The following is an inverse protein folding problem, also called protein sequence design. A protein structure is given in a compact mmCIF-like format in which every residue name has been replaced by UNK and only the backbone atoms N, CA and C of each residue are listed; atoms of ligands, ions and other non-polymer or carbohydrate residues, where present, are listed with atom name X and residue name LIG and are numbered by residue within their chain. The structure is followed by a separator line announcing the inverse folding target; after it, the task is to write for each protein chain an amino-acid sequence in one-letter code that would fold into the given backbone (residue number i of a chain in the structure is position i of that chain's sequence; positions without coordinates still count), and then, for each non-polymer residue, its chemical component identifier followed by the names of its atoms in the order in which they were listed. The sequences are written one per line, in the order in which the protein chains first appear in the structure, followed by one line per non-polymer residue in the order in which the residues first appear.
data_IF_628742469489
#
_entry.id   IF_628742469489
#
_cell.length_a   1.000
_cell.length_b   1.000
_cell.length_c   1.000
_cell.angle_alpha   90.00
_cell.angle_beta   90.00
_cell.angle_gamma   90.00
#
_symmetry.space_group_name_H-M   'P 1'
#
loop_
_entity.id
_entity.type
_entity.pdbx_description
1 polymer ?
#
# COMPACT_ATOMS: atom_id res chain seq x y z
N UNK A 1 7.84 11.88 16.61
CA UNK A 1 7.57 10.98 17.30
C UNK A 1 9.29 10.26 17.21
N UNK A 2 9.56 9.93 18.11
CA UNK A 2 11.33 9.59 17.74
C UNK A 2 10.52 7.81 17.48
N UNK A 3 11.92 7.28 16.99
CA UNK A 3 11.90 5.70 16.36
C UNK A 3 11.53 4.86 17.93
N UNK A 4 12.15 4.96 18.95
CA UNK A 4 11.26 4.38 19.74
C UNK A 4 9.66 4.62 20.11
N UNK A 5 9.19 5.33 19.46
CA UNK A 5 7.70 5.31 19.79
C UNK A 5 7.19 4.00 18.95
N UNK A 6 8.08 3.39 18.12
CA UNK A 6 7.10 2.33 17.56
C UNK A 6 8.45 0.92 17.48
N UNK A 7 8.93 0.47 18.76
CA UNK A 7 9.57 -0.41 19.48
C UNK A 7 10.90 -0.64 18.38
N UNK A 8 11.57 0.89 18.17
CA UNK A 8 12.85 1.02 17.34
C UNK A 8 13.00 -0.06 15.64
N UNK A 9 11.51 0.07 15.51
CA UNK A 9 11.48 -0.71 13.93
C UNK A 9 11.39 0.54 13.27
N UNK A 10 12.43 0.79 12.35
CA UNK A 10 12.57 1.48 11.04
C UNK A 10 12.02 1.31 9.72
N UNK A 11 11.33 0.31 9.70
CA UNK A 11 10.44 -0.13 8.57
C UNK A 11 8.77 0.62 9.43
N UNK A 12 8.42 0.48 10.80
CA UNK A 12 7.33 0.83 10.93
C UNK A 12 6.79 2.29 10.94
N UNK A 13 8.17 3.08 11.76
CA UNK A 13 8.41 4.26 11.71
C UNK A 13 8.42 4.87 10.25
N UNK A 14 9.05 4.85 9.26
CA UNK A 14 9.64 4.90 7.76
C UNK A 14 8.13 5.20 7.47
N UNK A 15 7.16 3.95 7.58
CA UNK A 15 5.83 3.54 6.79
C UNK A 15 4.72 4.75 7.46
N UNK A 16 5.04 5.16 8.53
CA UNK A 16 3.64 6.10 8.76
C UNK A 16 4.36 7.30 8.27
N UNK A 17 5.37 7.73 8.74
CA UNK A 17 6.27 9.28 8.31
C UNK A 17 6.07 9.29 6.73
N UNK A 18 6.21 8.35 5.83
CA UNK A 18 6.13 8.67 4.62
C UNK A 18 4.46 8.85 3.90
N UNK A 19 3.54 8.22 4.86
CA UNK A 19 2.29 8.21 4.44
C UNK A 19 1.74 9.60 4.72
N UNK A 20 2.10 10.12 6.30
CA UNK A 20 2.01 11.21 6.94
C UNK A 20 2.22 12.40 6.08
N UNK A 21 3.72 12.55 5.73
CA UNK A 21 3.85 13.71 4.46
C UNK A 21 3.33 13.43 3.29
N UNK A 22 3.12 12.59 3.17
CA UNK A 22 2.48 12.16 1.39
C UNK A 22 1.22 13.46 1.74
N UNK A 23 0.50 12.86 2.29
CA UNK A 23 -1.12 13.17 2.57
C UNK A 23 -0.70 14.78 3.10
N UNK A 24 0.11 15.30 3.75
CA UNK A 24 0.41 16.78 3.58
C UNK A 24 0.94 17.45 2.60
N UNK A 25 0.84 16.70 1.48
CA UNK A 25 1.97 17.33 0.42
C UNK A 25 3.21 17.81 0.42
N UNK A 26 3.84 16.96 1.62
CA UNK A 26 5.35 17.19 1.50
C UNK A 26 6.06 15.50 1.13
N UNK A 27 6.11 16.19 -0.20
CA UNK A 27 6.69 14.88 -1.00
C UNK A 27 8.20 14.59 -0.84
N UNK A 28 8.56 15.56 -0.40
CA UNK A 28 9.94 15.62 -0.32
C UNK A 28 10.50 14.43 0.89
N UNK A 29 9.78 15.24 1.75
CA UNK A 29 10.39 13.87 3.52
C UNK A 29 9.70 12.91 3.18
N UNK A 30 8.44 12.74 2.67
CA UNK A 30 7.74 11.28 2.05
C UNK A 30 8.68 10.11 1.77
N UNK A 31 9.56 11.17 0.16
CA UNK A 31 10.54 10.14 -0.02
C UNK A 31 11.41 9.73 1.09
N UNK A 32 12.00 11.02 1.78
CA UNK A 32 13.46 10.47 2.87
C UNK A 32 12.24 9.49 3.95
N UNK A 33 11.51 9.56 4.20
CA UNK A 33 10.64 7.84 5.55
C UNK A 33 10.51 6.84 4.69
N UNK A 34 10.31 7.04 3.13
CA UNK A 34 10.06 6.14 2.48
C UNK A 34 11.22 5.52 2.10
N UNK A 35 12.32 5.68 2.10
CA UNK A 35 13.85 5.39 1.51
C UNK A 35 14.46 4.77 2.88
N UNK A 36 13.80 5.41 4.21
CA UNK A 36 14.14 4.79 5.46
C UNK A 36 12.96 3.89 5.55
N UNK A 37 12.14 2.89 5.32
CA UNK A 37 11.13 2.06 5.10
C UNK A 37 11.62 1.12 4.17
N UNK A 38 12.18 1.40 3.03
CA UNK A 38 12.96 0.69 2.29
C UNK A 38 13.90 -0.33 2.64
N UNK A 39 15.07 0.49 3.10
CA UNK A 39 16.35 -0.11 3.23
C UNK A 39 15.65 -1.02 4.50
N UNK A 40 14.90 -0.70 5.51
CA UNK A 40 14.84 -1.60 6.54
C UNK A 40 13.82 -2.79 6.16
N UNK A 41 13.06 -2.33 5.60
CA UNK A 41 12.31 -3.81 4.63
C UNK A 41 13.22 -4.65 3.75
N UNK A 42 14.11 -4.21 3.07
CA UNK A 42 15.22 -4.82 2.02
C UNK A 42 15.72 -6.09 3.08
N UNK A 43 16.26 -5.17 4.33
CA UNK A 43 17.05 -6.02 5.12
C UNK A 43 16.12 -7.56 5.55
N UNK A 44 15.10 -6.89 6.17
CA UNK A 44 13.60 -7.87 6.60
C UNK A 44 13.68 -9.18 5.18
N UNK A 45 13.37 -8.37 4.31
CA UNK A 45 13.33 -9.69 3.49
C UNK A 45 14.65 -10.42 2.94
N UNK A 46 15.99 -10.31 3.37
CA UNK A 46 16.83 -11.13 3.29
C UNK A 46 16.80 -12.13 4.34
N UNK A 47 16.39 -11.99 5.42
CA UNK A 47 16.23 -12.76 6.62
C UNK A 47 14.31 -13.90 5.82
N UNK A 48 13.66 -13.22 5.44
CA UNK A 48 11.86 -14.02 5.34
C UNK A 48 11.78 -13.47 3.43
N UNK A 49 12.43 -14.19 2.55
CA UNK A 49 12.17 -13.70 1.00
C UNK A 49 10.95 -14.16 0.46
N UNK A 50 10.14 -15.32 1.14
CA UNK A 50 8.87 -15.34 0.75
C UNK A 50 7.71 -14.84 1.63
N UNK A 51 8.02 -13.37 2.43
CA UNK A 51 6.98 -13.24 3.55
C UNK A 51 6.01 -12.05 2.36
N UNK A 52 5.08 -12.87 2.25
CA UNK A 52 4.06 -11.39 1.78
C UNK A 52 3.69 -10.39 2.04
N UNK A 53 3.62 -9.90 3.31
CA UNK A 53 3.80 -8.77 3.65
C UNK A 53 4.80 -7.63 3.91
N UNK A 54 6.18 -8.20 3.99
CA UNK A 54 7.46 -7.77 3.51
C UNK A 54 7.10 -7.11 2.25
N UNK A 55 7.06 -8.15 1.50
CA UNK A 55 6.76 -7.96 -0.27
C UNK A 55 5.96 -6.25 -0.71
N UNK A 56 4.54 -6.76 -0.12
CA UNK A 56 3.96 -5.24 -0.47
C UNK A 56 4.04 -4.34 0.51
N UNK A 57 4.61 -4.28 1.62
CA UNK A 57 5.52 -2.98 2.23
C UNK A 57 6.45 -2.61 1.61
N UNK A 58 7.39 -3.50 0.75
CA UNK A 58 8.15 -2.87 0.52
C UNK A 58 7.82 -2.02 -0.69
N UNK A 59 7.15 -2.96 -1.91
CA UNK A 59 6.31 -2.33 -3.06
C UNK A 59 5.83 -0.71 -2.71
N UNK A 60 5.26 -0.40 -1.96
CA UNK A 60 4.93 0.67 -1.33
C UNK A 60 5.42 1.67 -0.81
N UNK A 61 6.92 1.36 -0.30
CA UNK A 61 7.90 2.13 -0.04
C UNK A 61 8.62 3.03 -1.41
N UNK A 62 8.85 1.53 -2.08
CA UNK A 62 9.55 1.75 -3.39
C UNK A 62 8.41 2.78 -4.61
N UNK A 63 7.21 2.70 -4.33
CA UNK A 63 6.22 3.64 -5.12
C UNK A 63 6.23 4.97 -4.37
N UNK A 64 6.24 5.38 -3.12
CA UNK A 64 6.29 6.40 -2.67
C UNK A 64 7.60 6.78 -2.92
N UNK A 65 8.54 6.15 -3.53
CA UNK A 65 9.66 6.56 -4.15
C UNK A 65 9.85 7.16 -5.62
N UNK A 66 8.80 6.77 -5.97
CA UNK A 66 8.20 6.48 -7.48
C UNK A 66 9.13 5.74 -8.64
N UNK A 67 9.80 4.58 -7.62
CA UNK A 67 10.76 3.52 -8.94
C UNK A 67 9.18 2.74 -9.09
N UNK A 68 8.52 2.87 -10.15
CA UNK A 68 7.44 2.11 -10.85
C UNK A 68 7.95 1.02 -10.64
N UNK A 69 8.71 0.38 -11.65
CA UNK A 69 8.54 -0.80 -11.91
C UNK A 69 9.64 -1.89 -11.02
N UNK A 70 9.78 -1.75 -9.85
CA UNK A 70 9.94 -2.26 -8.92
C UNK A 70 9.07 -2.61 -7.52
N UNK A 71 7.94 -1.14 -7.79
CA UNK A 71 6.96 -1.29 -6.65
C UNK A 71 6.34 -2.27 -7.19
N UNK A 72 6.06 -2.34 -8.51
CA UNK A 72 4.37 -3.33 -9.17
C UNK A 72 5.19 -4.67 -8.81
N UNK A 73 6.44 -4.67 -9.13
CA UNK A 73 6.92 -6.33 -9.07
C UNK A 73 6.84 -6.74 -8.03
N UNK A 74 7.18 -6.09 -6.77
CA UNK A 74 7.30 -6.02 -5.24
C UNK A 74 5.36 -6.50 -4.84
N UNK A 75 4.92 -5.83 -5.20
CA UNK A 75 3.51 -5.25 -4.62
C UNK A 75 2.60 -6.71 -5.40
N UNK A 76 2.96 -6.85 -6.88
CA UNK A 76 2.31 -8.34 -7.19
C UNK A 76 2.81 -9.61 -6.42
N UNK A 77 4.24 -9.60 -6.59
CA UNK A 77 4.68 -10.89 -5.79
C UNK A 77 3.90 -11.13 -4.46
N UNK A 78 4.01 -9.98 -3.37
CA UNK A 78 3.34 -10.76 -2.45
C UNK A 78 1.93 -10.74 -2.39
N UNK A 79 1.10 -10.05 -3.25
CA UNK A 79 -0.47 -10.81 -3.73
C UNK A 79 0.06 -12.52 -4.32
N UNK A 80 0.82 -12.17 -4.88
CA UNK A 80 0.67 -13.98 -5.33
C UNK A 80 1.14 -15.12 -4.69
N UNK A 81 2.08 -14.63 -3.60
CA UNK A 81 2.32 -15.30 -2.12
C UNK A 81 1.55 -16.11 -1.46
N UNK A 82 0.43 -14.56 -1.44
CA UNK A 82 -0.57 -14.66 -0.32
C UNK A 82 -2.18 -14.52 -0.90
N UNK A 83 -2.41 -14.92 -1.93
CA UNK A 83 -3.63 -14.33 -2.52
C UNK A 83 -5.23 -14.81 -1.55
N UNK A 84 -6.04 -14.28 -2.36
CA UNK A 84 -7.52 -13.99 -1.15
C UNK A 84 -7.94 -15.66 -1.49
N UNK A 85 -7.78 -16.06 -2.18
CA UNK A 85 -7.96 -17.84 -2.50
C UNK A 85 -7.43 -18.61 -1.85
N UNK A 86 -5.89 -18.37 -1.35
CA UNK A 86 -5.15 -19.12 -0.49
C UNK A 86 -5.76 -18.75 1.11
N UNK A 87 -5.47 -17.25 1.31
CA UNK A 87 -5.96 -16.97 3.03
C UNK A 87 -7.04 -15.71 2.60
N UNK A 88 -8.30 -15.85 3.07
CA UNK A 88 -9.44 -14.72 3.33
C UNK A 88 -9.28 -14.15 4.53
N UNK A 89 -8.58 -13.90 4.84
CA UNK A 89 -8.32 -12.84 5.99
C UNK A 89 -6.98 -11.91 6.05
N UNK A 90 -6.41 -12.65 5.75
CA UNK A 90 -4.82 -12.14 5.02
C UNK A 90 -4.69 -11.61 3.81
N UNK A 91 -5.23 -12.56 2.92
CA UNK A 91 -5.05 -12.40 1.64
C UNK A 91 -5.84 -10.41 0.93
N UNK A 92 -6.81 -10.53 1.17
CA UNK A 92 -7.50 -9.10 1.53
C UNK A 92 -6.34 -7.53 1.49
N UNK A 93 -5.88 -7.86 2.59
CA UNK A 93 -4.87 -6.89 3.25
C UNK A 93 -3.67 -6.49 1.76
N UNK A 94 -3.43 -7.76 1.56
CA UNK A 94 -1.63 -7.54 0.56
C UNK A 94 -2.74 -7.31 -0.79
N UNK A 95 -3.79 -7.58 -1.28
CA UNK A 95 -4.08 -7.19 -2.49
C UNK A 95 -4.78 -5.68 -2.09
N UNK A 96 -5.28 -5.06 -0.84
CA UNK A 96 -5.25 -3.63 -0.56
C UNK A 96 -4.15 -3.06 -0.67
N UNK A 97 -3.27 -3.19 -0.54
CA UNK A 97 -1.50 -2.65 -0.60
C UNK A 97 -1.33 -2.66 -2.03
N UNK A 98 -1.39 -3.55 -2.52
CA UNK A 98 -1.05 -3.36 -4.24
C UNK A 98 -1.95 -2.24 -4.80
N UNK A 99 -3.60 -2.12 -4.71
CA UNK A 99 -4.15 -1.78 -5.18
C UNK A 99 -3.61 0.14 -4.70
N UNK A 100 -3.21 0.56 -3.68
CA UNK A 100 -2.76 1.98 -3.11
C UNK A 100 -1.45 2.01 -3.94
N UNK A 101 -0.57 1.00 -4.04
CA UNK A 101 0.81 0.83 -4.68
C UNK A 101 0.20 1.44 -6.28
N UNK A 102 -0.49 0.91 -7.71
CA UNK A 102 -1.33 1.30 -8.53
C UNK A 102 -1.67 3.12 -8.30
N UNK A 103 -2.39 3.43 -7.25
CA UNK A 103 -2.92 4.50 -6.98
C UNK A 103 -1.55 5.47 -7.31
N UNK A 104 -0.81 5.08 -6.31
CA UNK A 104 0.43 6.02 -6.21
C UNK A 104 1.21 6.52 -7.25
N UNK A 105 0.85 5.50 -8.37
CA UNK A 105 1.97 5.79 -9.47
C UNK A 105 0.92 5.72 -10.77
N UNK A 106 -0.42 6.23 -10.22
CA UNK A 106 -1.15 6.51 -11.77
C UNK A 106 -1.98 5.52 -12.52
N UNK A 107 -1.82 4.66 -11.95
CA UNK A 107 -2.33 3.23 -12.12
C UNK A 107 -4.30 3.10 -11.86
N UNK A 108 -4.53 4.30 -11.72
CA UNK A 108 -6.28 4.05 -10.93
C UNK A 108 -7.10 3.04 -11.05
N UNK A 109 -6.66 2.66 -12.65
CA UNK A 109 -7.87 1.33 -13.25
C UNK A 109 -7.37 -0.16 -12.81
N UNK A 110 -6.08 -0.09 -12.58
CA UNK A 110 -5.52 -1.27 -12.56
C UNK A 110 -5.95 -1.17 -10.76
N UNK A 111 -5.83 -0.08 -9.88
CA UNK A 111 -5.93 0.08 -8.34
C UNK A 111 -7.84 -0.40 -8.41
N UNK A 112 -8.44 0.05 -9.03
CA UNK A 112 -9.96 -0.29 -9.48
C UNK A 112 -10.22 -1.96 -9.00
N UNK A 113 -9.28 -2.63 -10.30
CA UNK A 113 -9.48 -4.04 -10.38
C UNK A 113 -8.85 -4.99 -8.95
N UNK A 114 -8.73 -4.49 -8.07
CA UNK A 114 -7.96 -4.81 -6.53
C UNK A 114 -8.87 -4.63 -5.39
N UNK A 115 -9.53 -3.47 -5.55
CA UNK A 115 -10.17 -2.64 -5.03
C UNK A 115 -12.18 -2.90 -5.01
N UNK A 116 -12.86 -3.29 -6.03
CA UNK A 116 -13.83 -4.37 -6.66
C UNK A 116 -14.13 -5.06 -5.66
N UNK A 117 -13.57 -6.26 -5.77
CA UNK A 117 -13.39 -7.30 -5.09
C UNK A 117 -13.46 -7.01 -3.77
N UNK A 118 -12.96 -6.66 -3.31
CA UNK A 118 -12.68 -6.58 -1.87
C UNK A 118 -14.13 -5.93 -0.61
N UNK A 119 -14.75 -5.10 -2.00
CA UNK A 119 -15.91 -4.56 -1.51
C UNK A 119 -17.04 -5.64 -1.43
N UNK A 120 -16.28 -6.68 -1.96
CA UNK A 120 -17.57 -7.80 -1.65
C UNK A 120 -17.22 -8.93 -1.11
N UNK A 121 -16.12 -8.95 -0.65
CA UNK A 121 -15.72 -9.95 0.60
C UNK A 121 -16.27 -9.53 2.46
N UNK A 122 -16.12 -9.85 3.10
CA UNK A 122 -15.75 -9.57 4.72
C UNK A 122 -14.16 -8.98 4.89
N UNK A 123 -14.37 -7.81 4.59
CA UNK A 123 -13.05 -6.72 4.97
C UNK A 123 -13.79 -5.48 5.09
N UNK A 124 -12.01 -4.69 5.59
CA UNK A 124 -13.08 -3.64 6.34
C UNK A 124 -13.12 -2.28 5.63
N UNK A 125 -13.12 -2.31 3.96
CA UNK A 125 -13.02 -1.16 3.10
C UNK A 125 -14.57 -1.31 2.66
N UNK A 126 -14.97 -0.53 2.79
CA UNK A 126 -16.58 -0.24 2.54
C UNK A 126 -16.81 1.26 1.71
N UNK A 127 -17.91 1.69 0.90
CA UNK A 127 -18.05 2.64 0.51
C UNK A 127 -17.82 3.77 1.17
N UNK A 128 -18.35 3.91 2.89
CA UNK A 128 -17.86 4.96 3.56
C UNK A 128 -17.02 5.06 3.85
N UNK A 129 -15.78 4.02 4.16
CA UNK A 129 -14.22 4.06 4.31
C UNK A 129 -13.40 5.09 3.22
N UNK A 130 -13.99 4.63 1.79
CA UNK A 130 -13.06 4.77 0.57
C UNK A 130 -13.36 6.63 0.43
N UNK A 131 -14.97 6.96 0.85
CA UNK A 131 -14.69 8.22 0.84
C UNK A 131 -14.35 9.17 1.67
N UNK A 132 -13.42 8.53 3.24
CA UNK A 132 -13.10 9.09 3.90
C UNK A 132 -11.58 8.92 4.22
N UNK A 133 -11.14 8.02 3.06
CA UNK A 133 -9.73 7.78 3.34
C UNK A 133 -9.40 9.40 2.47
N UNK A 134 -8.16 9.89 2.27
CA UNK A 134 -7.47 10.53 1.48
C UNK A 134 -6.56 9.81 0.62
N UNK A 135 -6.15 8.17 1.18
CA UNK A 135 -5.79 7.48 -0.27
C UNK A 135 -6.60 7.54 -1.47
N UNK A 136 -7.52 7.40 -1.44
CA UNK A 136 -8.66 7.49 -3.07
C UNK A 136 -9.09 8.76 -3.34
N UNK A 137 -8.70 10.12 -2.51
CA UNK A 137 -9.04 11.37 -3.00
C UNK A 137 -8.97 11.25 -4.70
N UNK A 138 -7.83 10.83 -5.43
CA UNK A 138 -7.42 11.00 -6.31
C UNK A 138 -7.98 9.97 -7.49
N UNK A 139 -9.33 9.09 -6.80
CA UNK A 139 -10.21 8.29 -7.85
C UNK A 139 -11.61 9.25 -7.96
N UNK A 140 -11.74 10.12 -7.35
CA UNK A 140 -12.82 11.29 -7.54
C UNK A 140 -12.95 11.69 -8.93
N UNK A 141 -14.64 11.26 -9.21
CA UNK A 141 -14.39 11.50 -10.85
C UNK A 141 -14.40 10.70 -11.43
N UNK A 142 -14.02 9.55 -11.12
CA UNK A 142 -13.51 8.29 -11.95
C UNK A 142 -15.12 7.89 -12.00
N UNK A 143 -16.09 7.19 -13.20
CA UNK A 143 -17.07 6.81 -12.95
C UNK A 143 -17.19 5.41 -12.29
N UNK A 144 -16.33 4.42 -12.04
CA UNK A 144 -16.21 3.36 -12.29
C UNK A 144 -16.12 3.31 -10.36
N UNK A 145 -15.22 4.57 -9.87
CA UNK A 145 -14.78 4.95 -8.60
C UNK A 145 -16.43 5.46 -7.80
N UNK A 146 -17.16 6.11 -8.73
CA UNK A 146 -18.30 6.41 -8.05
C UNK A 146 -19.40 5.82 -8.41
N UNK A 147 -19.51 4.46 -8.63
CA UNK A 147 -20.07 3.71 -8.60
C UNK A 147 -20.45 2.97 -7.83
N UNK A 148 -18.69 2.60 -7.12
CA UNK A 148 -18.65 1.98 -6.05
C UNK A 148 -18.84 2.50 -4.82
N UNK A 149 -19.13 3.83 -4.88
CA UNK A 149 -19.74 4.58 -4.01
C UNK A 149 -21.62 4.47 -3.44
N UNK A 150 -22.03 4.09 -4.74
CA UNK A 150 -23.31 4.03 -4.09
C UNK A 150 -23.90 2.50 -3.32
#
# INVERSE_FOLDING_TARGET
LPPSAFFDDPAAWGSVFMQTYYSRGDKVRARAYADTARAALESQLRGAPEDPQLHVLYGLALAYMGRKAEAITEGEKGVALLPVSKDALNGPYHQHQLARIYLLLGEPEKALDHLEPLLRIPYFLSPGWLRIDPTFAELKGNPRYDKLLQ
#
